data_IF_375464290487
#
_entry.id   IF_375464290487
#
_cell.length_a   1.000
_cell.length_b   1.000
_cell.length_c   1.000
_cell.angle_alpha   90.00
_cell.angle_beta   90.00
_cell.angle_gamma   90.00
#
_symmetry.space_group_name_H-M   'P 1'
#
loop_
_entity.id
_entity.type
_entity.pdbx_description
1 polymer ?
#
# COMPACT_ATOMS: atom_id res chain seq x y z
N UNK A 1 -2.60 -3.35 -10.44
CA UNK A 1 -2.12 -3.29 -8.92
C UNK A 1 -0.56 -3.00 -8.53
N UNK A 2 0.43 -3.54 -9.29
CA UNK A 2 1.94 -3.51 -8.45
C UNK A 2 1.52 -1.89 -8.68
N UNK A 3 1.50 -1.43 -10.39
CA UNK A 3 1.96 -0.01 -10.38
C UNK A 3 1.22 0.73 -9.55
N UNK A 4 0.00 0.95 -9.02
CA UNK A 4 -0.41 1.35 -8.13
C UNK A 4 0.01 1.45 -6.73
N UNK A 5 0.20 0.57 -6.12
CA UNK A 5 1.13 0.55 -4.81
C UNK A 5 2.55 1.43 -4.72
N UNK A 6 3.06 0.95 -5.74
CA UNK A 6 4.86 1.58 -6.28
C UNK A 6 4.47 3.01 -6.69
N UNK A 7 3.22 3.48 -6.97
CA UNK A 7 2.95 4.82 -7.38
C UNK A 7 2.67 5.45 -6.02
N UNK A 8 2.11 4.64 -5.12
CA UNK A 8 2.34 5.46 -3.70
C UNK A 8 3.06 5.24 -2.96
N UNK A 9 3.97 4.34 -3.14
CA UNK A 9 5.20 4.43 -2.49
C UNK A 9 6.20 5.72 -2.78
N UNK A 10 6.18 6.01 -4.73
CA UNK A 10 6.55 7.00 -5.12
C UNK A 10 6.35 8.36 -4.76
N UNK A 11 5.14 8.66 -4.34
CA UNK A 11 4.43 9.25 -4.01
C UNK A 11 4.85 10.10 -2.59
N UNK A 12 5.34 9.04 -1.85
CA UNK A 12 6.32 9.34 0.33
C UNK A 12 7.03 10.14 0.05
N UNK A 13 7.93 10.27 -0.98
CA UNK A 13 8.77 10.95 -1.48
C UNK A 13 8.41 12.96 -1.26
N UNK A 14 6.90 13.20 -1.90
CA UNK A 14 6.86 14.39 -1.61
C UNK A 14 6.62 14.95 -0.43
N UNK A 15 7.16 15.39 0.29
CA UNK A 15 6.99 16.13 1.59
C UNK A 15 6.24 16.83 2.32
N UNK A 16 4.64 17.16 1.40
CA UNK A 16 3.24 17.17 1.78
C UNK A 16 2.27 16.02 1.83
N UNK A 17 2.83 15.19 0.89
CA UNK A 17 2.43 13.75 1.05
C UNK A 17 2.82 13.06 2.47
N UNK A 18 4.37 13.03 2.74
CA UNK A 18 4.65 12.78 3.67
C UNK A 18 3.86 12.97 5.05
N UNK A 19 3.84 14.61 4.86
CA UNK A 19 3.49 15.21 6.40
C UNK A 19 2.03 15.10 6.41
N UNK A 20 1.13 15.55 5.55
CA UNK A 20 -0.51 15.29 5.74
C UNK A 20 -0.47 13.77 5.91
N UNK A 21 -0.42 13.11 4.52
CA UNK A 21 -0.99 11.69 4.26
C UNK A 21 -0.52 10.96 5.78
N UNK A 22 0.74 10.68 5.91
CA UNK A 22 1.52 9.73 6.44
C UNK A 22 1.45 10.06 7.98
N UNK A 23 1.69 10.85 8.64
CA UNK A 23 1.67 11.99 9.96
C UNK A 23 0.82 12.48 10.49
N UNK A 24 0.22 14.01 10.27
CA UNK A 24 -0.76 14.60 10.48
C UNK A 24 -2.13 13.74 10.51
N UNK A 25 -2.41 12.90 9.56
CA UNK A 25 -3.53 12.83 8.97
C UNK A 25 -4.04 11.79 10.04
N UNK A 26 -3.43 10.63 10.21
CA UNK A 26 -4.00 9.60 11.98
C UNK A 26 -4.01 10.58 13.03
N UNK A 27 -3.28 11.34 13.07
CA UNK A 27 -2.87 12.03 14.71
C UNK A 27 -3.84 13.13 14.68
N UNK A 28 -4.46 14.00 13.85
CA UNK A 28 -5.44 14.43 13.60
C UNK A 28 -6.76 14.51 13.74
N UNK A 29 -7.25 13.20 12.55
CA UNK A 29 -8.29 12.73 12.13
C UNK A 29 -9.05 11.92 13.46
N UNK A 30 -8.08 11.69 14.04
CA UNK A 30 -7.98 10.43 14.91
C UNK A 30 -8.49 8.47 14.08
N UNK A 31 -7.83 7.62 14.99
CA UNK A 31 -7.82 5.92 14.03
C UNK A 31 -9.22 5.85 13.30
N UNK A 32 -10.53 5.92 14.03
CA UNK A 32 -11.64 5.75 13.38
C UNK A 32 -11.89 6.69 11.87
N UNK A 33 -11.90 7.91 12.24
CA UNK A 33 -12.01 8.75 10.84
C UNK A 33 -10.87 8.17 9.99
N UNK A 34 -9.97 7.94 10.30
CA UNK A 34 -8.82 7.90 9.02
C UNK A 34 -8.78 6.52 8.58
N UNK A 35 -9.29 5.37 9.25
CA UNK A 35 -9.66 4.21 8.59
C UNK A 35 -10.79 4.45 7.56
N UNK A 36 -11.70 5.20 8.19
CA UNK A 36 -12.94 5.30 7.27
C UNK A 36 -12.49 6.16 5.70
N UNK A 37 -11.50 6.60 5.79
CA UNK A 37 -10.82 7.29 4.99
C UNK A 37 -10.26 6.43 3.61
N UNK A 38 -9.47 5.86 4.47
CA UNK A 38 -8.47 4.79 3.76
C UNK A 38 -9.46 3.46 2.99
N UNK A 39 -10.64 3.37 3.83
CA UNK A 39 -11.45 2.26 3.23
C UNK A 39 -12.01 2.65 1.77
N UNK A 40 -12.33 3.87 1.88
CA UNK A 40 -12.87 5.08 0.44
C UNK A 40 -12.30 4.52 -0.22
N UNK A 41 -10.97 5.14 -0.46
CA UNK A 41 -9.90 5.57 -1.15
C UNK A 41 -9.10 4.26 -1.86
N UNK A 42 -8.58 3.79 -0.86
CA UNK A 42 -7.00 3.09 -0.96
C UNK A 42 -7.70 1.43 -0.88
N UNK A 43 -8.69 0.92 0.09
CA UNK A 43 -8.76 -0.13 0.40
C UNK A 43 -9.79 -0.62 -0.86
N UNK A 44 -10.46 -0.07 -1.13
CA UNK A 44 -12.07 -0.74 -2.56
C UNK A 44 -11.30 -0.96 -4.11
N UNK A 45 -10.41 0.16 -3.99
CA UNK A 45 -9.04 -0.35 -5.19
C UNK A 45 -8.98 -1.45 -5.24
N UNK A 46 -7.81 -1.72 -3.81
CA UNK A 46 -6.62 -2.95 -3.91
C UNK A 46 -7.98 -4.43 -4.10
N UNK A 47 -9.01 -4.33 -3.60
CA UNK A 47 -9.96 -5.48 -3.44
C UNK A 47 -10.53 -5.40 -5.03
N UNK A 48 -11.06 -4.56 -5.85
CA UNK A 48 -11.17 -4.68 -7.18
C UNK A 48 -10.59 -5.58 -7.70
N UNK A 49 -8.86 -5.19 -7.43
CA UNK A 49 -7.79 -5.91 -8.68
C UNK A 49 -7.20 -7.05 -8.23
N UNK A 50 -7.79 -7.53 -6.77
CA UNK A 50 -7.48 -8.94 -6.37
C UNK A 50 -8.72 -9.66 -6.70
N UNK A 51 -10.01 -9.29 -6.74
CA UNK A 51 -11.40 -9.86 -7.08
C UNK A 51 -10.90 -10.12 -8.57
N UNK A 52 -10.80 -9.02 -9.70
CA UNK A 52 -10.21 -9.45 -10.96
C UNK A 52 -8.88 -10.13 -10.94
N UNK A 53 -8.43 -10.70 -10.32
CA UNK A 53 -7.27 -11.48 -10.56
C UNK A 53 -7.58 -12.67 -10.08
N UNK A 54 -8.13 -12.99 -9.43
CA UNK A 54 -9.25 -14.42 -8.69
C UNK A 54 -9.86 -15.03 -9.64
N UNK A 55 -10.44 -13.82 -10.32
CA UNK A 55 -11.16 -14.06 -11.84
C UNK A 55 -10.94 -14.66 -13.14
N UNK A 56 -9.82 -13.90 -13.28
CA UNK A 56 -8.80 -14.44 -13.97
C UNK A 56 -7.85 -15.47 -13.95
N UNK A 57 -7.84 -16.28 -12.91
CA UNK A 57 -7.43 -17.22 -11.97
C UNK A 57 -6.09 -17.39 -11.90
N UNK A 58 -5.31 -16.11 -12.34
CA UNK A 58 -4.16 -15.68 -11.75
C UNK A 58 -3.52 -15.51 -10.31
N UNK A 59 -4.45 -15.73 -9.29
CA UNK A 59 -4.25 -15.21 -8.37
C UNK A 59 -5.09 -16.71 -7.03
N UNK A 60 -5.00 -17.37 -6.52
CA UNK A 60 -5.55 -18.53 -5.64
C UNK A 60 -6.64 -17.84 -5.26
N UNK A 61 -8.05 -18.25 -5.23
CA UNK A 61 -9.39 -18.18 -4.05
C UNK A 61 -8.87 -17.65 -3.08
N UNK A 62 -8.88 -16.82 -1.71
CA UNK A 62 -8.29 -16.44 -0.63
C UNK A 62 -9.56 -15.73 0.22
N UNK A 63 -9.47 -14.74 1.04
CA UNK A 63 -10.18 -14.19 1.30
C UNK A 63 -9.63 -12.81 1.22
N UNK A 64 -10.37 -12.36 0.43
CA UNK A 64 -10.01 -10.77 -0.61
C UNK A 64 -10.25 -9.59 0.41
N UNK A 65 -11.14 -9.36 1.53
CA UNK A 65 -11.42 -8.56 2.29
C UNK A 65 -10.11 -8.41 2.91
N UNK A 66 -9.19 -9.22 3.33
CA UNK A 66 -8.45 -9.19 4.64
C UNK A 66 -7.45 -9.14 3.66
N UNK A 67 -6.68 -9.92 2.60
CA UNK A 67 -5.40 -9.70 1.94
C UNK A 67 -5.45 -7.97 1.55
N UNK A 68 -6.88 -7.45 1.13
CA UNK A 68 -6.71 -6.11 0.81
C UNK A 68 -6.25 -5.43 2.01
N UNK A 69 -6.81 -5.41 3.22
CA UNK A 69 -6.09 -4.87 4.61
C UNK A 69 -4.68 -4.97 4.73
N UNK A 70 -4.18 -6.03 4.28
CA UNK A 70 -2.81 -6.56 4.86
C UNK A 70 -2.05 -5.88 3.68
N UNK A 71 -2.45 -5.89 2.22
CA UNK A 71 -1.51 -4.81 1.11
C UNK A 71 -1.33 -3.53 1.25
N UNK A 72 -2.83 -3.05 1.74
CA UNK A 72 -3.38 -1.56 2.18
C UNK A 72 -1.79 -1.17 3.70
N UNK A 73 -2.09 -1.92 4.27
CA UNK A 73 -1.11 -1.75 5.58
C UNK A 73 0.28 -2.19 5.17
N UNK A 74 0.75 -2.87 4.39
CA UNK A 74 2.13 -3.26 3.80
C UNK A 74 2.71 -1.59 3.03
N UNK A 75 1.80 -1.65 2.29
CA UNK A 75 2.41 -0.02 1.33
C UNK A 75 2.31 1.17 2.24
N UNK A 76 1.56 1.19 3.15
CA UNK A 76 1.82 2.53 4.15
C UNK A 76 3.22 2.22 4.83
N UNK A 77 3.53 0.95 5.37
CA UNK A 77 4.54 0.92 6.29
C UNK A 77 5.65 1.05 5.46
N UNK A 78 5.45 0.62 3.77
CA UNK A 78 7.12 0.88 3.00
C UNK A 78 7.07 2.62 2.70
N UNK A 79 5.77 3.30 2.58
CA UNK A 79 5.84 4.81 2.37
C UNK A 79 5.97 5.48 3.43
N UNK A 80 5.84 4.83 4.96
CA UNK A 80 6.60 5.33 5.93
C UNK A 80 7.86 5.06 6.27
N UNK A 81 8.54 3.72 5.76
CA UNK A 81 9.53 3.40 5.68
C UNK A 81 10.82 4.83 4.93
N UNK A 82 10.08 4.87 3.62
CA UNK A 82 10.55 5.98 2.66
C UNK A 82 10.89 7.21 3.45
N UNK A 83 9.60 7.71 3.57
CA UNK A 83 9.42 9.28 4.42
C UNK A 83 10.68 9.22 5.46
N UNK A 84 10.39 8.16 6.65
CA UNK A 84 11.72 8.58 7.43
C UNK A 84 13.40 7.98 7.56
N UNK A 85 13.20 8.18 6.45
CA UNK A 85 15.15 7.62 6.02
C UNK A 85 15.98 8.85 5.80
N UNK A 86 17.13 8.55 6.37
CA UNK A 86 18.60 9.57 6.03
C UNK A 86 18.83 9.66 3.98
N UNK A 87 18.80 8.47 3.80
CA UNK A 87 18.80 8.15 2.10
C UNK A 87 17.67 7.70 1.50
N UNK A 88 15.98 8.73 1.08
CA UNK A 88 15.27 8.52 0.81
C UNK A 88 15.27 7.67 -0.59
N UNK A 89 16.34 7.80 -1.86
CA UNK A 89 16.17 7.92 -2.44
C UNK A 89 16.54 5.96 -2.04
N UNK A 90 17.98 5.82 -1.69
CA UNK A 90 17.90 3.96 -1.24
C UNK A 90 17.13 3.55 -0.77
N UNK A 91 16.23 3.92 0.29
CA UNK A 91 14.78 3.26 1.28
C UNK A 91 13.92 3.14 0.11
N UNK A 92 13.56 4.16 -0.73
CA UNK A 92 12.14 3.74 -2.05
C UNK A 92 12.52 2.63 -2.83
N UNK A 93 14.04 2.86 -3.14
CA UNK A 93 14.35 1.09 -4.18
C UNK A 93 14.28 0.20 -3.52
N UNK A 94 14.70 0.09 -2.30
CA UNK A 94 14.76 -1.09 -0.77
C UNK A 94 13.13 -1.78 -0.95
N UNK A 95 12.45 -0.57 -0.88
CA UNK A 95 10.63 -0.65 -0.28
C UNK A 95 10.17 -1.32 -1.79
N UNK A 96 10.38 -0.66 -2.70
CA UNK A 96 9.85 -1.20 -4.28
C UNK A 96 10.27 -2.96 -4.18
N UNK A 97 11.57 -2.77 -4.01
CA UNK A 97 11.82 -4.52 -4.41
C UNK A 97 11.28 -5.13 -3.20
N UNK A 98 11.03 -4.96 -2.43
CA UNK A 98 10.38 -5.82 -0.94
C UNK A 98 8.97 -5.83 -1.84
N UNK A 99 8.54 -5.02 -1.60
CA UNK A 99 6.77 -4.67 -2.17
C UNK A 99 6.33 -5.66 -3.99
N UNK A 100 7.59 -5.69 -4.74
CA UNK A 100 7.19 -6.46 -5.99
C UNK A 100 7.66 -7.87 -5.76
N UNK A 101 8.44 -8.09 -4.64
CA UNK A 101 8.76 -9.25 -4.41
C UNK A 101 7.89 -10.19 -3.20
N UNK A 102 7.02 -9.21 -2.94
CA UNK A 102 5.75 -9.32 -1.83
C UNK A 102 4.30 -9.96 -2.97
N UNK A 103 4.25 -8.83 -4.02
CA UNK A 103 3.38 -8.89 -4.74
C UNK A 103 3.52 -10.12 -5.60
N UNK A 104 4.90 -10.58 -6.70
CA UNK A 104 4.79 -11.74 -6.86
C UNK A 104 4.57 -12.88 -6.13
N UNK A 105 5.12 -12.95 -5.33
CA UNK A 105 5.08 -14.43 -3.98
C UNK A 105 3.33 -14.62 -3.97
N UNK A 106 2.21 -13.86 -4.39
CA UNK A 106 1.00 -14.36 -4.28
C UNK A 106 0.59 -15.03 -5.68
N UNK A 107 1.13 -14.50 -6.79
CA UNK A 107 0.73 -15.06 -7.87
C UNK A 107 1.54 -16.60 -7.75
N UNK A 108 2.49 -16.87 -7.04
CA UNK A 108 3.48 -18.08 -7.23
C UNK A 108 2.47 -19.27 -7.10
N UNK A 109 2.58 -20.44 -7.68
CA UNK A 109 1.88 -21.68 -7.23
C UNK A 109 2.58 -22.52 -6.23
#
# INVERSE_FOLDING_TARGET
MESGLIGFIDSSTKPEIQRIILVDGPAVLGWQTWQELEEGYGLGAIQRLLEAAIAEKSLPAQPVELLAHLLLASVDKAALYVANAQDPIQARELAVSAMRSLIEGMFRK
#
